data_IF_495272725498
#
_entry.id   IF_495272725498
#
_cell.length_a   1.000
_cell.length_b   1.000
_cell.length_c   1.000
_cell.angle_alpha   90.00
_cell.angle_beta   90.00
_cell.angle_gamma   90.00
#
_symmetry.space_group_name_H-M   'P 1'
#
loop_
_entity.id
_entity.type
_entity.pdbx_description
1 polymer ?
#
# COMPACT_ATOMS: atom_id res chain seq x y z
N UNK A 1 50.83 -8.89 31.27
CA UNK A 1 51.06 -8.07 32.47
C UNK A 1 49.79 -7.08 32.69
N UNK A 2 48.99 -7.72 33.26
CA UNK A 2 48.79 -8.59 35.12
C UNK A 2 47.56 -8.90 34.99
N UNK A 3 47.59 -9.96 34.94
CA UNK A 3 47.26 -11.09 36.08
C UNK A 3 46.86 -10.07 37.51
N UNK A 4 45.90 -10.48 37.96
CA UNK A 4 45.36 -10.75 39.44
C UNK A 4 43.79 -11.68 39.87
N UNK A 5 43.79 -12.43 40.25
CA UNK A 5 43.80 -13.45 40.84
C UNK A 5 42.54 -13.59 41.79
N UNK A 6 42.18 -15.03 41.96
CA UNK A 6 41.60 -15.94 42.68
C UNK A 6 41.28 -15.33 44.13
N UNK A 7 40.52 -15.50 45.19
CA UNK A 7 40.69 -15.97 46.36
C UNK A 7 39.27 -16.58 46.69
N UNK A 8 39.00 -17.83 47.03
CA UNK A 8 38.31 -18.35 48.37
C UNK A 8 38.65 -18.30 49.46
N UNK A 9 37.58 -18.51 50.47
CA UNK A 9 37.07 -18.81 51.69
C UNK A 9 35.80 -17.96 52.30
N UNK A 10 35.00 -18.25 53.28
CA UNK A 10 35.13 -19.23 54.10
C UNK A 10 34.18 -19.62 54.31
N UNK A 11 33.42 -20.86 54.88
CA UNK A 11 32.15 -21.74 55.58
C UNK A 11 32.45 -21.41 57.49
N UNK A 12 31.72 -21.67 58.23
CA UNK A 12 30.75 -22.64 58.11
C UNK A 12 29.46 -22.11 59.16
N UNK A 13 28.85 -22.88 59.08
CA UNK A 13 27.69 -23.26 60.34
C UNK A 13 26.48 -23.01 60.55
N UNK A 14 25.05 -23.26 61.12
CA UNK A 14 24.60 -23.47 61.70
C UNK A 14 23.45 -24.13 61.46
N UNK A 15 23.43 -25.72 61.87
CA UNK A 15 22.75 -26.51 61.91
C UNK A 15 21.36 -26.74 62.95
N UNK A 16 20.44 -26.26 62.81
CA UNK A 16 19.37 -26.43 63.72
C UNK A 16 18.11 -27.24 63.18
N UNK A 17 18.12 -28.26 63.55
CA UNK A 17 16.18 -28.89 64.01
C UNK A 17 15.73 -29.39 62.63
N UNK A 18 15.57 -30.73 62.90
CA UNK A 18 14.98 -31.73 62.25
C UNK A 18 13.70 -32.17 63.00
N UNK A 19 12.83 -31.40 63.07
CA UNK A 19 11.78 -32.21 63.76
C UNK A 19 10.05 -30.90 63.97
N UNK A 20 9.19 -31.81 63.15
CA UNK A 20 7.75 -31.13 62.81
C UNK A 20 7.43 -30.57 61.57
N UNK A 21 7.19 -30.86 60.73
CA UNK A 21 5.80 -31.89 60.76
C UNK A 21 5.45 -32.74 59.52
N UNK A 22 4.72 -33.94 60.05
CA UNK A 22 4.11 -34.74 59.00
C UNK A 22 2.93 -34.20 59.51
N UNK A 23 2.66 -33.82 58.66
CA UNK A 23 0.87 -33.97 58.22
C UNK A 23 0.32 -32.37 57.01
N UNK A 24 0.44 -33.36 55.68
CA UNK A 24 -0.93 -33.14 54.98
C UNK A 24 -0.74 -33.70 53.42
N UNK A 25 -1.24 -35.36 53.53
CA UNK A 25 -1.19 -36.08 52.65
C UNK A 25 -2.09 -34.95 51.71
N UNK A 26 -2.16 -34.13 50.65
CA UNK A 26 -2.95 -33.57 49.72
C UNK A 26 -2.74 -34.45 48.62
N UNK A 27 -2.75 -35.74 48.57
CA UNK A 27 -3.14 -36.94 47.23
C UNK A 27 -3.42 -35.95 46.13
N UNK A 28 -2.84 -35.05 44.93
CA UNK A 28 -3.39 -34.81 44.20
C UNK A 28 -3.73 -36.09 42.85
N UNK A 29 -5.02 -36.37 43.17
CA UNK A 29 -5.44 -37.05 42.06
C UNK A 29 -5.01 -36.30 41.26
N UNK A 30 -4.11 -36.95 39.87
CA UNK A 30 -3.78 -36.78 38.78
C UNK A 30 -4.61 -37.49 37.95
N UNK A 31 -5.95 -36.11 37.77
CA UNK A 31 -6.62 -36.76 37.15
C UNK A 31 -6.19 -37.56 35.25
N UNK A 32 -6.86 -38.15 34.70
CA UNK A 32 -6.49 -38.80 33.51
C UNK A 32 -6.36 -37.76 32.17
N UNK A 33 -6.48 -36.41 32.13
CA UNK A 33 -6.81 -35.19 31.73
C UNK A 33 -5.28 -34.28 31.88
N UNK A 34 -4.66 -34.73 33.10
CA UNK A 34 -3.62 -34.55 33.54
C UNK A 34 -2.51 -35.26 32.91
N UNK A 35 -2.43 -36.51 32.98
CA UNK A 35 -1.83 -37.53 32.26
C UNK A 35 -1.74 -37.22 30.90
N UNK A 36 -3.09 -36.78 30.41
CA UNK A 36 -3.45 -36.51 28.96
C UNK A 36 -2.24 -35.68 28.59
N UNK A 37 -2.15 -34.82 28.90
CA UNK A 37 -1.68 -33.70 28.74
C UNK A 37 -0.16 -33.34 28.53
N UNK A 38 0.40 -34.06 30.12
CA UNK A 38 1.64 -34.29 30.38
C UNK A 38 2.28 -35.98 29.27
N UNK A 39 1.51 -36.40 28.19
CA UNK A 39 2.29 -37.30 27.19
C UNK A 39 3.40 -36.60 26.47
N UNK A 40 4.43 -37.56 26.43
CA UNK A 40 5.03 -36.54 25.72
C UNK A 40 4.59 -36.53 23.85
N UNK A 41 4.57 -35.11 23.63
CA UNK A 41 4.57 -34.49 22.52
C UNK A 41 5.54 -35.33 21.70
N UNK A 42 5.03 -36.30 20.50
CA UNK A 42 5.87 -36.86 19.66
C UNK A 42 6.67 -35.76 18.82
N UNK A 43 8.15 -35.58 19.89
CA UNK A 43 8.64 -34.84 18.43
C UNK A 43 8.74 -34.75 17.03
N UNK A 44 8.27 -35.67 16.76
CA UNK A 44 8.36 -35.76 14.57
C UNK A 44 7.05 -35.19 14.76
N UNK A 45 5.90 -35.23 15.31
CA UNK A 45 4.87 -34.72 15.07
C UNK A 45 4.69 -33.23 15.08
N UNK A 46 5.74 -32.35 16.29
CA UNK A 46 5.74 -31.14 16.26
C UNK A 46 6.46 -30.40 15.52
N UNK A 47 7.57 -31.00 14.61
CA UNK A 47 8.47 -31.09 13.66
C UNK A 47 7.63 -30.79 12.40
N UNK A 48 6.71 -31.42 12.15
CA UNK A 48 6.06 -31.52 11.24
C UNK A 48 4.90 -30.40 11.43
N UNK A 49 3.96 -30.36 12.24
CA UNK A 49 3.24 -28.64 12.29
C UNK A 49 4.07 -27.79 11.88
N UNK A 50 5.44 -27.96 12.86
CA UNK A 50 6.57 -26.76 11.83
C UNK A 50 6.99 -26.24 10.61
N UNK A 51 6.90 -27.59 10.16
CA UNK A 51 7.39 -27.64 8.90
C UNK A 51 6.33 -27.28 8.49
N UNK A 52 5.10 -27.60 8.63
CA UNK A 52 3.71 -27.35 7.53
C UNK A 52 3.38 -25.63 8.06
N UNK A 53 3.67 -25.00 8.93
CA UNK A 53 3.62 -23.94 9.42
C UNK A 53 4.45 -22.92 8.71
N UNK A 54 5.72 -23.33 8.87
CA UNK A 54 6.95 -22.75 7.91
C UNK A 54 6.55 -22.65 6.25
N UNK A 55 5.99 -23.51 6.14
CA UNK A 55 5.74 -23.84 4.40
C UNK A 55 4.46 -22.91 3.87
N UNK A 56 3.52 -23.11 5.09
CA UNK A 56 2.16 -21.67 5.02
C UNK A 56 2.78 -20.65 4.56
N UNK A 57 3.44 -20.31 5.71
CA UNK A 57 3.82 -18.86 5.89
C UNK A 57 4.83 -18.40 4.68
N UNK A 58 5.91 -19.15 3.90
CA UNK A 58 6.46 -19.38 3.05
C UNK A 58 5.92 -19.10 1.90
N UNK A 59 4.25 -19.37 1.48
CA UNK A 59 3.65 -19.64 0.34
C UNK A 59 3.07 -18.29 0.35
N UNK A 60 2.88 -17.80 1.99
CA UNK A 60 2.04 -16.38 1.95
C UNK A 60 3.13 -15.28 1.88
N UNK A 61 4.69 -15.19 2.31
CA UNK A 61 5.44 -14.26 1.90
C UNK A 61 5.40 -14.55 0.27
N UNK A 62 5.77 -15.01 -0.30
CA UNK A 62 5.93 -15.15 -1.73
C UNK A 62 4.98 -14.76 -2.49
N UNK A 63 3.55 -14.90 -2.14
CA UNK A 63 2.72 -13.91 -3.00
C UNK A 63 2.48 -12.67 -2.44
N UNK A 64 2.58 -12.16 -1.18
CA UNK A 64 3.19 -10.76 -0.82
C UNK A 64 4.58 -9.96 -1.63
N UNK A 65 5.38 -10.91 -1.90
CA UNK A 65 6.49 -10.20 -2.69
C UNK A 65 6.71 -10.24 -4.28
N UNK A 66 6.15 -10.84 -4.35
CA UNK A 66 4.89 -11.21 -5.73
C UNK A 66 4.37 -9.62 -6.19
N UNK A 67 3.18 -9.68 -5.38
CA UNK A 67 2.20 -8.50 -5.29
C UNK A 67 3.02 -7.25 -5.41
N UNK A 68 3.73 -7.31 -4.10
CA UNK A 68 4.55 -5.74 -3.58
C UNK A 68 5.46 -5.35 -4.69
N UNK A 69 6.32 -6.32 -5.80
CA UNK A 69 7.29 -6.23 -6.86
C UNK A 69 6.39 -5.71 -7.96
N UNK A 70 5.03 -6.17 -8.12
CA UNK A 70 4.26 -5.67 -9.80
C UNK A 70 3.68 -3.97 -8.99
N UNK A 71 3.55 -4.15 -7.59
CA UNK A 71 3.23 -2.44 -7.52
C UNK A 71 3.90 -2.00 -7.28
N UNK A 72 5.36 -1.89 -6.86
CA UNK A 72 6.82 -1.10 -7.38
C UNK A 72 6.49 -0.67 -8.21
N UNK A 73 6.69 -1.85 -9.45
CA UNK A 73 6.96 -1.56 -10.69
C UNK A 73 6.05 -0.55 -11.23
N UNK A 74 4.53 -0.21 -11.09
CA UNK A 74 3.56 -0.13 -11.72
C UNK A 74 3.60 1.71 -10.87
N UNK A 75 4.06 1.79 -9.49
CA UNK A 75 4.42 2.96 -8.97
C UNK A 75 5.48 3.74 -10.17
N UNK A 76 6.73 2.88 -10.31
CA UNK A 76 8.04 3.44 -11.13
C UNK A 76 7.40 3.98 -12.60
N UNK A 77 6.39 2.92 -12.70
CA UNK A 77 6.36 3.28 -14.39
C UNK A 77 5.13 4.79 -14.10
N UNK A 78 4.50 4.73 -12.93
CA UNK A 78 3.81 6.07 -12.66
C UNK A 78 4.52 7.42 -12.50
N UNK A 79 5.73 7.22 -11.63
CA UNK A 79 6.27 8.11 -11.39
C UNK A 79 7.12 9.36 -12.37
N UNK A 80 7.50 7.74 -13.13
CA UNK A 80 8.21 8.46 -14.61
C UNK A 80 6.71 9.74 -15.73
N UNK A 81 6.07 8.69 -15.63
CA UNK A 81 5.09 9.24 -16.24
C UNK A 81 4.30 10.82 -16.04
N UNK A 82 4.26 10.83 -14.50
CA UNK A 82 4.10 12.17 -14.29
C UNK A 82 5.08 12.94 -14.14
N UNK A 83 5.94 13.04 -14.34
CA UNK A 83 7.32 13.20 -14.43
C UNK A 83 7.02 14.12 -16.11
N UNK A 84 6.54 13.56 -16.73
CA UNK A 84 6.12 13.84 -18.19
C UNK A 84 5.10 14.61 -19.09
N UNK A 85 3.98 14.67 -17.46
CA UNK A 85 3.12 15.03 -17.57
C UNK A 85 2.76 16.94 -18.09
N UNK A 86 3.88 17.59 -17.71
CA UNK A 86 3.98 19.55 -18.06
C UNK A 86 4.02 18.98 -19.29
N UNK A 87 5.37 18.42 -20.19
CA UNK A 87 5.51 17.95 -21.18
C UNK A 87 4.45 17.86 -22.78
N UNK A 88 3.47 16.77 -21.87
CA UNK A 88 2.22 16.66 -22.82
C UNK A 88 0.96 17.48 -22.61
N UNK A 89 1.33 18.65 -21.47
CA UNK A 89 0.16 19.50 -21.86
C UNK A 89 0.45 20.53 -22.46
N UNK A 90 1.96 20.92 -22.59
CA UNK A 90 2.39 21.55 -23.30
C UNK A 90 2.38 21.40 -25.26
N UNK A 91 2.11 19.86 -25.46
CA UNK A 91 1.92 19.33 -26.66
C UNK A 91 0.18 19.51 -26.60
N UNK A 92 -0.30 19.49 -26.08
CA UNK A 92 -1.66 19.77 -26.03
C UNK A 92 -2.53 20.94 -26.34
N UNK A 93 -1.70 21.89 -25.81
CA UNK A 93 -1.62 23.09 -25.61
C UNK A 93 -1.35 23.76 -27.14
N UNK A 94 0.00 23.45 -27.91
CA UNK A 94 0.20 23.97 -28.60
C UNK A 94 -0.86 23.21 -29.92
N UNK A 95 -1.39 21.66 -29.93
CA UNK A 95 -2.64 21.56 -30.85
C UNK A 95 -3.58 22.47 -30.54
N UNK A 96 -4.04 22.76 -29.77
CA UNK A 96 -5.30 23.47 -29.33
C UNK A 96 -4.99 25.17 -30.07
N UNK A 97 -4.33 25.49 -29.98
CA UNK A 97 -4.03 26.60 -31.14
C UNK A 97 -3.40 26.29 -32.22
N UNK A 98 -3.73 25.08 -32.76
CA UNK A 98 -3.19 24.44 -34.38
C UNK A 98 -2.16 24.68 -34.59
N UNK A 99 -0.45 25.30 -33.74
CA UNK A 99 0.76 25.20 -34.02
C UNK A 99 1.25 23.93 -34.69
N UNK A 100 0.39 22.74 -34.40
CA UNK A 100 0.86 22.00 -34.90
C UNK A 100 0.01 20.84 -36.33
N UNK A 101 -0.77 21.64 -36.75
CA UNK A 101 -1.18 21.53 -38.46
C UNK A 101 -0.16 21.85 -38.94
N UNK A 102 0.03 20.58 -39.94
CA UNK A 102 0.78 20.92 -41.39
C UNK A 102 2.41 20.88 -40.66
N UNK A 103 2.75 20.19 -39.30
CA UNK A 103 4.43 20.29 -38.69
C UNK A 103 4.54 18.98 -39.05
N UNK A 104 5.63 18.49 -38.94
CA UNK A 104 5.84 17.09 -38.52
C UNK A 104 6.01 16.76 -37.44
N UNK A 105 5.98 17.72 -36.30
CA UNK A 105 5.74 17.13 -35.10
C UNK A 105 4.35 16.45 -34.75
N UNK A 106 3.12 16.74 -35.17
CA UNK A 106 1.85 16.25 -35.37
C UNK A 106 2.20 14.95 -35.15
N UNK A 107 3.22 13.98 -35.75
CA UNK A 107 3.11 12.59 -35.93
C UNK A 107 4.05 12.17 -34.37
N UNK A 108 4.83 13.03 -34.26
CA UNK A 108 5.58 12.82 -32.80
C UNK A 108 4.90 12.56 -31.97
N UNK A 109 3.79 13.45 -31.63
CA UNK A 109 2.62 14.03 -30.47
C UNK A 109 1.78 12.93 -30.58
N UNK A 110 1.25 12.02 -32.21
CA UNK A 110 0.21 11.17 -32.41
C UNK A 110 1.43 9.43 -31.70
N UNK A 111 2.37 9.42 -32.27
CA UNK A 111 3.35 8.38 -31.80
C UNK A 111 3.72 8.54 -30.05
N UNK A 112 3.66 9.93 -29.32
CA UNK A 112 3.95 9.71 -28.14
C UNK A 112 2.49 9.33 -27.33
N UNK A 113 1.02 9.66 -28.00
CA UNK A 113 -0.24 9.28 -27.15
C UNK A 113 -0.01 7.85 -27.64
N UNK A 114 0.08 6.96 -28.60
CA UNK A 114 -0.13 5.91 -28.65
C UNK A 114 0.84 5.24 -27.82
N UNK A 115 2.30 5.68 -27.49
CA UNK A 115 2.75 5.05 -26.27
C UNK A 115 2.53 4.86 -25.08
N UNK A 116 2.19 6.06 -24.66
CA UNK A 116 1.00 6.23 -23.28
C UNK A 116 0.27 5.21 -23.16
N UNK A 117 -0.69 5.38 -24.23
CA UNK A 117 -1.81 4.32 -24.65
C UNK A 117 -1.52 2.70 -24.33
N UNK A 118 0.00 2.54 -24.49
CA UNK A 118 0.45 1.04 -24.46
C UNK A 118 0.40 0.75 -22.58
N UNK A 119 0.63 1.63 -22.21
CA UNK A 119 0.88 1.94 -20.62
C UNK A 119 -0.51 1.60 -19.85
N UNK A 120 -1.81 1.82 -20.50
CA UNK A 120 -2.74 2.74 -20.16
C UNK A 120 -2.82 4.01 -19.33
N UNK A 121 -2.17 4.93 -20.28
CA UNK A 121 -2.66 6.05 -19.98
C UNK A 121 -3.73 6.90 -20.61
N UNK A 122 -4.11 7.17 -19.81
CA UNK A 122 -5.62 7.76 -20.17
C UNK A 122 -6.04 9.41 -19.75
N UNK A 123 -6.34 9.64 -20.59
CA UNK A 123 -6.71 11.46 -20.25
C UNK A 123 -8.45 11.58 -19.78
N UNK A 124 -8.39 12.35 -19.28
CA UNK A 124 -10.30 12.11 -18.67
C UNK A 124 -10.43 13.93 -17.98
N UNK A 125 -11.89 14.42 -18.41
CA UNK A 125 -12.34 15.59 -17.75
C UNK A 125 -12.79 16.18 -19.47
N UNK A 126 -13.96 16.04 -19.76
CA UNK A 126 -14.51 16.81 -21.05
C UNK A 126 -15.30 17.83 -20.64
N UNK A 127 -15.44 18.69 -21.13
CA UNK A 127 -16.44 20.23 -20.69
C UNK A 127 -18.42 19.56 -21.32
N UNK A 128 -18.51 19.40 -20.36
CA UNK A 128 -19.85 19.19 -19.75
C UNK A 128 -20.02 17.58 -18.83
N UNK A 129 -19.33 17.44 -18.74
CA UNK A 129 -19.22 15.88 -18.16
C UNK A 129 -19.41 16.43 -16.48
N UNK A 130 -19.77 15.78 -15.72
CA UNK A 130 -20.15 15.66 -14.49
C UNK A 130 -19.07 15.63 -13.60
N UNK A 131 -18.95 16.71 -12.84
CA UNK A 131 -18.08 17.04 -11.66
C UNK A 131 -18.10 15.99 -10.90
N UNK A 132 -16.57 15.57 -10.44
CA UNK A 132 -16.68 14.31 -9.25
C UNK A 132 -15.53 14.64 -8.95
N UNK A 133 -15.47 15.40 -7.12
CA UNK A 133 -14.15 15.64 -6.42
C UNK A 133 -13.45 14.74 -6.38
N UNK A 134 -13.73 13.57 -6.56
CA UNK A 134 -12.48 12.40 -6.22
C UNK A 134 -11.56 12.37 -7.18
N UNK A 135 -11.74 12.72 -8.44
CA UNK A 135 -10.80 13.16 -9.73
C UNK A 135 -10.98 14.58 -10.07
N UNK A 136 -11.65 15.48 -10.35
CA UNK A 136 -11.68 16.71 -10.41
C UNK A 136 -11.39 17.70 -9.27
N UNK A 137 -10.33 19.02 -9.65
CA UNK A 137 -10.24 19.82 -8.59
C UNK A 137 -10.67 21.14 -9.63
N UNK A 138 -12.26 21.76 -8.82
CA UNK A 138 -12.35 22.63 -9.33
C UNK A 138 -11.94 23.94 -8.99
N UNK A 139 -11.27 24.96 -9.85
CA UNK A 139 -10.46 25.91 -9.34
C UNK A 139 -11.66 27.56 -9.41
N UNK A 140 -12.60 27.50 -10.31
CA UNK A 140 -13.53 28.38 -10.73
C UNK A 140 -15.01 27.93 -10.54
N UNK A 141 -15.67 28.60 -9.96
CA UNK A 141 -16.94 28.27 -9.85
C UNK A 141 -17.57 29.39 -10.00
N UNK A 142 -18.85 28.87 -11.59
CA UNK A 142 -19.67 30.40 -12.03
C UNK A 142 -21.32 29.55 -11.70
N UNK A 143 -21.92 30.44 -10.90
CA UNK A 143 -23.24 30.11 -11.32
C UNK A 143 -23.87 30.27 -12.21
N UNK A 144 -25.09 29.03 -12.37
CA UNK A 144 -25.85 29.31 -13.60
C UNK A 144 -26.67 28.63 -13.72
N UNK A 145 -27.96 29.19 -14.14
CA UNK A 145 -29.05 29.04 -14.19
C UNK A 145 -29.81 27.97 -15.58
N UNK A 146 -28.95 27.14 -15.93
CA UNK A 146 -29.13 26.15 -17.12
C UNK A 146 -28.56 24.84 -16.42
N UNK A 147 -28.27 24.81 -15.67
CA UNK A 147 -27.69 23.60 -14.90
C UNK A 147 -28.05 23.41 -13.33
N UNK A 148 -28.49 21.81 -13.74
CA UNK A 148 -29.17 20.98 -12.45
C UNK A 148 -28.41 20.79 -11.46
N UNK A 149 -27.11 20.44 -11.97
CA UNK A 149 -26.03 19.65 -11.27
C UNK A 149 -24.67 20.19 -11.53
N UNK A 150 -23.64 20.03 -10.96
CA UNK A 150 -22.11 20.37 -11.17
C UNK A 150 -21.97 20.21 -12.09
N UNK A 151 -21.23 20.85 -13.02
CA UNK A 151 -20.77 20.38 -14.77
C UNK A 151 -19.71 21.23 -14.82
N UNK A 152 -18.34 20.00 -15.72
CA UNK A 152 -17.52 21.31 -16.07
C UNK A 152 -17.45 21.92 -16.99
N UNK A 153 -17.64 23.39 -16.92
CA UNK A 153 -17.58 24.51 -17.90
C UNK A 153 -16.40 24.33 -18.76
N UNK A 154 -15.11 24.64 -18.44
CA UNK A 154 -14.20 24.18 -18.67
C UNK A 154 -13.27 23.53 -18.32
N UNK A 155 -11.87 22.91 -19.12
CA UNK A 155 -10.78 22.03 -18.37
C UNK A 155 -9.55 22.89 -18.86
N UNK A 156 -9.21 23.13 -17.41
CA UNK A 156 -7.81 24.34 -17.26
C UNK A 156 -6.66 23.44 -17.76
N UNK A 157 -6.58 22.29 -17.25
CA UNK A 157 -5.52 21.41 -16.69
C UNK A 157 -6.20 19.74 -17.16
N UNK A 158 -6.17 18.58 -18.02
CA UNK A 158 -6.52 17.84 -18.11
C UNK A 158 -6.14 16.73 -17.16
N UNK A 159 -6.84 15.73 -16.72
CA UNK A 159 -6.39 14.49 -15.70
C UNK A 159 -6.14 13.66 -16.17
N UNK A 160 -5.25 12.84 -15.54
CA UNK A 160 -4.63 11.71 -16.10
C UNK A 160 -4.73 10.54 -15.50
N UNK A 161 -4.87 9.16 -15.76
CA UNK A 161 -5.22 8.12 -15.48
C UNK A 161 -3.86 6.98 -16.05
N UNK A 162 -3.36 6.00 -14.74
CA UNK A 162 -2.32 5.05 -15.75
C UNK A 162 -3.40 3.80 -15.17
N UNK A 163 -4.09 3.11 -15.43
CA UNK A 163 -5.09 1.90 -15.76
C UNK A 163 -5.90 2.42 -14.61
N UNK A 164 -5.76 1.93 -13.07
CA UNK A 164 -7.40 2.51 -11.80
C UNK A 164 -6.01 3.58 -11.47
N UNK A 165 -4.75 3.74 -11.58
CA UNK A 165 -4.48 4.78 -10.70
C UNK A 165 -4.68 6.49 -10.80
N UNK A 166 -4.65 7.05 -10.11
CA UNK A 166 -4.90 8.79 -10.99
C UNK A 166 -3.41 9.21 -10.45
N UNK A 167 -3.24 9.81 -11.73
CA UNK A 167 -1.47 10.20 -11.61
C UNK A 167 -1.83 11.85 -11.48
N UNK A 168 -3.08 12.71 -11.88
CA UNK A 168 -3.41 13.83 -11.51
C UNK A 168 -4.34 14.27 -11.40
N UNK A 169 -5.05 14.70 -10.85
CA UNK A 169 -6.80 15.39 -11.37
C UNK A 169 -6.72 16.25 -12.30
N UNK A 170 -8.01 16.48 -12.58
CA UNK A 170 -8.22 17.62 -13.74
C UNK A 170 -8.77 19.06 -13.31
N UNK A 171 -7.63 19.81 -13.56
CA UNK A 171 -7.83 21.60 -13.30
C UNK A 171 -9.07 21.94 -14.07
N UNK A 172 -10.43 21.96 -13.32
CA UNK A 172 -11.61 22.29 -14.15
C UNK A 172 -12.55 24.13 -13.62
N UNK A 173 -12.87 24.47 -14.79
CA UNK A 173 -13.98 25.75 -13.85
C UNK A 173 -14.95 24.37 -13.99
N UNK A 174 -16.11 24.92 -12.92
CA UNK A 174 -17.61 24.29 -12.75
C UNK A 174 -18.26 25.31 -13.32
N UNK A 175 -19.69 24.83 -13.41
CA UNK A 175 -20.88 25.64 -13.43
C UNK A 175 -21.50 24.84 -11.65
N UNK A 176 -22.11 25.80 -10.88
CA UNK A 176 -22.83 25.11 -10.19
C UNK A 176 -24.65 25.58 -10.65
N UNK A 177 -25.34 24.77 -9.94
CA UNK A 177 -26.98 25.66 -10.17
C UNK A 177 -27.08 26.99 -9.46
N UNK A 178 -27.65 28.02 -9.91
CA UNK A 178 -27.52 29.03 -9.63
C UNK A 178 -28.77 28.63 -8.17
N UNK A 179 -28.21 29.05 -6.35
CA UNK A 179 -29.60 28.80 -5.63
C UNK A 179 -30.18 30.34 -6.11
N UNK A 180 -31.65 30.00 -6.22
CA UNK A 180 -32.69 30.93 -6.91
C UNK A 180 -33.66 31.58 -5.21
#
# INVERSE_FOLDING_TARGET
MSEEKLNPEENPESIHDASQVLDSESSTELTVEDILDAAPKDPAAELLNDLQRLQAEFVNYKARVERDRDVARNNAVAEVIRAFLPALDDLARAEAHGDLEGSPFAAVVTKLRNAGDKFGLKTFAVKGDKFDPEIHNALVQTPNNEVTETVIADVVEPGFMLGDKLLRPAMVAVFIPAEG
#
